data_IF_705055448802
#
_entry.id   IF_705055448802
#
_cell.length_a   1.000
_cell.length_b   1.000
_cell.length_c   1.000
_cell.angle_alpha   90.00
_cell.angle_beta   90.00
_cell.angle_gamma   90.00
#
_symmetry.space_group_name_H-M   'P 1'
#
loop_
_entity.id
_entity.type
_entity.pdbx_description
1 polymer ?
#
# COMPACT_ATOMS: atom_id res chain seq x y z
N UNK A 1 8.29 -14.66 -4.14
CA UNK A 1 7.53 -13.55 -4.88
C UNK A 1 6.42 -14.34 -4.57
N UNK A 2 5.07 -13.26 -4.60
CA UNK A 2 3.58 -13.84 -4.96
C UNK A 2 3.44 -14.26 -6.26
N UNK A 3 2.00 -15.17 -6.30
CA UNK A 3 1.64 -15.07 -7.85
C UNK A 3 1.11 -14.09 -8.49
N UNK A 4 1.41 -13.11 -7.90
CA UNK A 4 0.56 -11.70 -8.84
C UNK A 4 2.34 -11.29 -9.55
N UNK A 5 2.95 -11.84 -9.67
CA UNK A 5 4.18 -11.56 -10.64
C UNK A 5 3.86 -12.45 -11.77
N UNK A 6 4.02 -13.55 -11.54
CA UNK A 6 3.62 -14.91 -12.85
C UNK A 6 3.92 -13.99 -13.94
N UNK A 7 2.77 -13.08 -14.67
CA UNK A 7 2.50 -12.96 -15.61
C UNK A 7 3.93 -11.58 -16.29
N UNK A 8 4.85 -11.14 -15.70
CA UNK A 8 6.12 -10.46 -16.01
C UNK A 8 6.91 -11.10 -16.82
N UNK A 9 7.39 -10.42 -17.75
CA UNK A 9 8.34 -11.01 -18.19
C UNK A 9 9.19 -11.17 -17.62
N UNK A 10 10.57 -11.02 -18.44
CA UNK A 10 12.36 -10.89 -18.16
C UNK A 10 12.54 -10.25 -17.95
N UNK A 11 12.19 -8.77 -18.79
CA UNK A 11 12.53 -7.17 -18.73
C UNK A 11 11.63 -6.30 -17.78
N UNK A 12 10.30 -6.74 -17.16
CA UNK A 12 9.71 -6.23 -15.88
C UNK A 12 10.10 -6.85 -14.87
N UNK A 13 10.61 -8.10 -14.52
CA UNK A 13 11.44 -8.75 -13.55
C UNK A 13 12.57 -7.81 -13.16
N UNK A 14 13.45 -7.51 -14.08
CA UNK A 14 14.91 -6.85 -14.18
C UNK A 14 14.63 -5.30 -13.93
N UNK A 15 13.45 -4.92 -13.87
CA UNK A 15 13.16 -3.30 -13.82
C UNK A 15 12.55 -3.44 -12.66
N UNK A 16 11.71 -4.11 -11.72
CA UNK A 16 11.50 -4.21 -10.72
C UNK A 16 12.61 -4.94 -9.51
N UNK A 17 13.82 -5.06 -9.86
CA UNK A 17 14.64 -5.60 -9.21
C UNK A 17 14.68 -7.15 -8.69
N UNK A 18 13.78 -8.01 -9.21
CA UNK A 18 13.74 -9.04 -8.67
C UNK A 18 14.53 -9.85 -9.28
N UNK A 19 15.85 -9.82 -9.96
CA UNK A 19 17.13 -10.77 -10.28
C UNK A 19 18.06 -9.93 -9.54
N UNK A 20 18.93 -10.87 -9.69
CA UNK A 20 20.11 -11.08 -9.10
C UNK A 20 21.35 -10.29 -10.09
N UNK A 21 22.82 -10.40 -9.55
CA UNK A 21 23.92 -9.78 -10.91
C UNK A 21 23.98 -11.05 -11.65
N UNK A 22 23.33 -12.32 -11.61
CA UNK A 22 23.21 -13.53 -12.44
C UNK A 22 22.28 -13.85 -13.40
N UNK A 23 21.30 -12.25 -13.05
CA UNK A 23 19.83 -12.60 -13.90
C UNK A 23 19.03 -13.48 -13.33
N UNK A 24 19.31 -14.30 -12.45
CA UNK A 24 18.45 -15.73 -11.45
C UNK A 24 17.27 -14.36 -10.73
N UNK A 25 16.45 -14.94 -10.95
CA UNK A 25 15.41 -14.09 -10.25
C UNK A 25 15.13 -14.90 -8.69
N UNK A 26 15.31 -13.80 -7.50
CA UNK A 26 15.12 -14.19 -6.31
C UNK A 26 14.10 -14.33 -6.13
N UNK A 27 13.94 -15.33 -4.69
CA UNK A 27 12.57 -15.49 -3.87
C UNK A 27 12.00 -14.25 -3.03
N UNK A 28 12.63 -13.37 -2.47
CA UNK A 28 12.33 -12.11 -1.98
C UNK A 28 13.81 -11.29 -2.49
N UNK A 29 13.66 -10.29 -3.67
CA UNK A 29 14.14 -9.09 -3.78
C UNK A 29 14.44 -8.08 -2.51
N UNK A 30 15.83 -7.57 -2.50
CA UNK A 30 16.59 -6.56 -2.00
C UNK A 30 14.86 -5.48 -1.78
N UNK A 31 14.37 -4.86 -0.63
CA UNK A 31 13.34 -3.90 -0.13
C UNK A 31 11.57 -4.66 -0.30
N UNK A 32 12.03 -6.00 -0.96
CA UNK A 32 10.78 -6.84 -1.12
C UNK A 32 10.27 -7.43 -0.21
N UNK A 33 8.94 -7.59 0.43
CA UNK A 33 8.48 -8.14 1.45
C UNK A 33 7.72 -9.85 1.40
N UNK A 34 8.31 -10.53 2.35
CA UNK A 34 7.50 -11.84 2.21
C UNK A 34 6.21 -11.67 2.50
N UNK A 35 5.40 -12.90 1.72
CA UNK A 35 3.80 -12.79 2.11
C UNK A 35 3.68 -12.83 3.51
N UNK A 36 4.52 -13.27 4.30
CA UNK A 36 4.09 -12.92 5.91
C UNK A 36 4.19 -11.59 6.59
N UNK A 37 5.49 -10.97 5.95
CA UNK A 37 5.49 -9.08 6.12
C UNK A 37 4.44 -8.92 5.84
N UNK A 38 4.01 -8.60 4.18
CA UNK A 38 3.24 -8.07 3.38
C UNK A 38 1.28 -8.02 3.88
N UNK A 39 1.54 -9.41 4.73
CA UNK A 39 0.52 -9.61 4.91
C UNK A 39 0.21 -8.58 6.64
N UNK A 40 1.02 -8.78 7.03
CA UNK A 40 1.31 -7.92 8.53
C UNK A 40 0.31 -6.78 9.08
N UNK A 41 0.12 -5.85 8.16
CA UNK A 41 -0.57 -4.43 8.17
C UNK A 41 -1.83 -4.70 8.31
N UNK A 42 -2.65 -5.42 7.33
CA UNK A 42 -3.94 -6.37 7.58
C UNK A 42 -4.17 -6.95 8.47
N UNK A 43 -3.02 -7.56 9.09
CA UNK A 43 -3.35 -8.27 10.20
C UNK A 43 -3.98 -7.60 11.78
N UNK A 44 -2.49 -6.43 11.72
CA UNK A 44 -2.81 -5.91 12.86
C UNK A 44 -4.49 -4.90 12.75
N UNK A 45 -4.63 -4.18 11.82
CA UNK A 45 -5.75 -3.69 11.49
C UNK A 45 -7.35 -4.52 11.49
N UNK A 46 -7.12 -5.88 11.49
CA UNK A 46 -8.27 -6.89 11.21
C UNK A 46 -8.35 -7.21 12.71
N UNK A 47 -7.30 -7.35 13.97
CA UNK A 47 -7.57 -8.14 14.74
C UNK A 47 -6.65 -7.46 15.93
N UNK A 48 -5.66 -7.02 16.25
CA UNK A 48 -5.20 -5.82 17.06
C UNK A 48 -5.84 -4.99 17.93
N UNK A 49 -5.76 -5.18 19.37
CA UNK A 49 -6.83 -4.25 20.49
C UNK A 49 -5.90 -2.88 20.36
N UNK A 50 -4.54 -3.08 19.85
CA UNK A 50 -3.69 -2.01 19.49
C UNK A 50 -4.53 -0.74 18.76
N UNK A 51 -5.21 -0.77 18.04
CA UNK A 51 -5.49 -0.15 16.85
C UNK A 51 -7.39 -0.15 16.98
N UNK A 52 -7.50 -0.50 18.37
CA UNK A 52 -9.65 -0.65 18.95
C UNK A 52 -10.05 0.96 18.56
N UNK A 53 -10.50 1.46 18.51
CA UNK A 53 -11.39 2.43 18.05
C UNK A 53 -10.58 3.88 16.68
N UNK A 54 -9.72 3.40 16.57
CA UNK A 54 -8.26 4.21 15.57
C UNK A 54 -9.14 4.04 14.30
N UNK A 55 -9.85 5.12 13.52
CA UNK A 55 -10.70 4.99 12.21
C UNK A 55 -9.57 6.46 11.11
N UNK A 56 -9.77 5.97 10.13
CA UNK A 56 -9.53 7.10 8.94
C UNK A 56 -8.00 7.41 9.06
N UNK A 57 -7.00 6.35 9.76
CA UNK A 57 -5.76 6.32 9.46
C UNK A 57 -5.04 5.41 8.49
N UNK A 58 -3.70 6.35 7.68
CA UNK A 58 -3.15 5.40 6.98
C UNK A 58 -2.06 4.35 7.76
N UNK A 59 -1.78 3.09 7.47
CA UNK A 59 -1.12 2.23 8.18
C UNK A 59 -0.05 1.48 6.71
N UNK A 60 1.48 1.72 7.49
CA UNK A 60 2.17 0.61 6.36
C UNK A 60 3.04 0.27 7.26
N UNK A 61 3.76 -1.24 7.09
CA UNK A 61 4.31 -1.45 7.41
C UNK A 61 4.41 -1.90 9.35
N UNK A 62 3.31 -2.54 9.45
CA UNK A 62 2.94 -2.49 10.83
C UNK A 62 2.66 -1.29 11.79
N UNK A 63 2.47 -0.30 11.30
CA UNK A 63 2.50 0.98 11.86
C UNK A 63 1.83 2.55 11.29
N UNK A 64 1.01 3.13 12.06
CA UNK A 64 0.84 4.43 11.42
C UNK A 64 1.84 5.12 10.54
N UNK A 65 1.28 5.46 9.54
CA UNK A 65 2.27 6.35 8.42
C UNK A 65 2.07 7.93 8.95
N UNK A 66 2.79 8.72 8.66
CA UNK A 66 2.62 10.06 8.40
C UNK A 66 1.91 10.74 7.35
N UNK A 67 1.64 11.68 7.88
CA UNK A 67 0.75 12.30 6.63
C UNK A 67 1.78 13.41 5.75
N UNK A 68 2.51 12.97 4.67
CA UNK A 68 3.28 13.93 3.81
C UNK A 68 3.07 14.95 3.19
N UNK A 69 3.88 15.70 2.47
CA UNK A 69 3.13 16.85 1.64
C UNK A 69 3.07 15.64 -0.02
N UNK A 70 3.90 16.09 -0.87
CA UNK A 70 3.70 15.77 -2.54
C UNK A 70 4.24 13.92 -2.32
N UNK A 71 3.25 13.66 -2.78
CA UNK A 71 3.68 12.09 -2.78
C UNK A 71 5.06 11.63 -3.44
N UNK A 72 5.75 10.94 -3.36
CA UNK A 72 6.97 10.23 -3.80
C UNK A 72 6.93 8.81 -4.21
N UNK A 73 7.29 8.65 -5.56
CA UNK A 73 6.97 7.22 -6.07
C UNK A 73 8.25 6.23 -5.30
N UNK A 74 7.53 5.31 -4.43
CA UNK A 74 8.09 4.64 -3.91
C UNK A 74 8.70 4.61 -2.19
N UNK A 75 7.79 6.22 -2.18
CA UNK A 75 8.20 6.93 -0.64
C UNK A 75 6.95 6.71 0.40
N UNK A 76 7.40 6.66 1.56
CA UNK A 76 6.44 6.53 2.53
C UNK A 76 5.43 7.60 2.59
N UNK A 77 4.69 7.20 3.51
CA UNK A 77 3.06 8.30 3.91
C UNK A 77 2.29 8.15 3.52
N UNK A 78 1.18 8.78 3.58
CA UNK A 78 -0.08 9.46 2.94
C UNK A 78 -0.05 10.67 2.45
N UNK A 79 -0.21 11.03 1.30
CA UNK A 79 -0.28 11.97 1.04
C UNK A 79 -1.16 13.59 1.54
N UNK A 80 -0.98 14.57 1.75
CA UNK A 80 -1.87 15.13 2.78
C UNK A 80 -3.72 15.19 2.17
N UNK A 81 -3.99 15.03 0.76
CA UNK A 81 -5.14 15.19 -0.04
C UNK A 81 -5.45 13.94 0.35
N UNK A 82 -5.06 12.77 0.74
CA UNK A 82 -5.64 10.97 1.26
C UNK A 82 -5.91 11.58 2.38
N UNK A 83 -6.26 12.30 3.39
CA UNK A 83 -6.15 12.30 4.49
C UNK A 83 -7.21 13.90 4.63
N UNK A 84 -7.40 14.26 3.66
CA UNK A 84 -8.48 15.60 3.43
C UNK A 84 -9.91 14.63 3.81
N UNK A 85 -10.41 15.43 5.21
CA UNK A 85 -11.88 15.23 5.29
C UNK A 85 -12.91 15.37 4.93
N UNK A 86 -12.71 17.03 3.98
CA UNK A 86 -13.28 17.69 3.48
C UNK A 86 -13.79 17.49 2.11
N UNK A 87 -12.51 16.88 1.20
CA UNK A 87 -12.67 16.47 0.24
C UNK A 87 -13.23 14.82 0.14
N UNK A 88 -13.32 13.96 1.39
CA UNK A 88 -14.34 13.05 1.39
C UNK A 88 -15.05 13.12 1.73
N UNK A 89 -15.81 14.31 2.20
CA UNK A 89 -17.39 14.45 2.56
C UNK A 89 -17.92 15.23 1.14
N UNK A 90 -17.30 15.64 0.22
CA UNK A 90 -17.45 16.09 -0.82
C UNK A 90 -17.77 15.33 -1.87
N UNK A 91 -17.25 14.16 -1.80
CA UNK A 91 -16.57 13.21 -2.77
C UNK A 91 -17.96 11.95 -2.30
N UNK A 92 -18.27 11.82 -1.02
CA UNK A 92 -19.24 11.03 -0.42
C UNK A 92 -20.86 11.50 -0.91
N UNK A 93 -21.22 13.09 -1.19
CA UNK A 93 -22.26 13.48 -1.21
C UNK A 93 -22.27 13.75 -2.37
N UNK A 94 -21.46 13.82 -3.41
CA UNK A 94 -21.34 13.77 -5.09
C UNK A 94 -21.42 12.61 -5.14
N UNK A 95 -21.56 11.41 -5.06
CA UNK A 95 -21.49 9.87 -4.77
C UNK A 95 -22.96 9.48 -4.60
N UNK A 96 -23.50 9.47 -3.40
CA UNK A 96 -24.79 9.71 -3.56
C UNK A 96 -26.07 10.60 -4.38
N UNK A 97 -25.47 11.85 -4.89
CA UNK A 97 -26.29 12.62 -5.69
C UNK A 97 -26.69 11.61 -6.97
N UNK A 98 -25.27 11.27 -7.21
CA UNK A 98 -25.26 10.43 -8.82
C UNK A 98 -25.78 9.03 -8.72
N UNK A 99 -26.13 8.05 -7.43
CA UNK A 99 -26.46 6.76 -7.54
C UNK A 99 -27.96 7.15 -6.75
N UNK A 100 -28.46 8.32 -6.87
CA UNK A 100 -29.83 8.98 -6.57
C UNK A 100 -30.62 9.00 -7.54
N UNK A 101 -29.80 9.44 -8.61
CA UNK A 101 -30.23 9.77 -10.17
C UNK A 101 -30.57 8.80 -11.67
#
# INVERSE_FOLDING_TARGET
>A
MTNLQRHLDEAALDFVGAKDADGKTLEVPPGWKTPQQGAATSVLLAASPLVEGVTGRYFEDVNESPITGEPTVGGTGAAYWAADREAAERLWNTTLTMLAA
#
